data_IF_155020523381
#
_entry.id   IF_155020523381
#
_cell.length_a   1.000
_cell.length_b   1.000
_cell.length_c   1.000
_cell.angle_alpha   90.00
_cell.angle_beta   90.00
_cell.angle_gamma   90.00
#
_symmetry.space_group_name_H-M   'P 1'
#
loop_
_entity.id
_entity.type
_entity.pdbx_description
1 polymer ?
#
# COMPACT_ATOMS: atom_id res chain seq x y z
N UNK A 1 8.64 -8.53 2.36
CA UNK A 1 7.23 -8.16 2.82
C UNK A 1 5.89 -7.91 1.01
N UNK A 2 5.34 -9.56 1.28
CA UNK A 2 4.86 -9.76 -0.23
C UNK A 2 3.60 -8.61 -0.44
N UNK A 3 3.15 -8.30 -1.58
CA UNK A 3 2.10 -7.56 -1.97
C UNK A 3 1.00 -7.65 -0.90
N UNK A 4 0.82 -9.30 -0.75
CA UNK A 4 -0.56 -8.99 0.28
C UNK A 4 -0.52 -9.34 1.86
N UNK A 5 0.70 -9.20 2.39
CA UNK A 5 0.71 -8.63 3.42
C UNK A 5 0.78 -7.24 3.73
N UNK A 6 1.41 -6.42 2.86
CA UNK A 6 1.00 -4.86 2.83
C UNK A 6 -0.17 -4.76 2.79
N UNK A 7 -1.01 -5.48 1.34
CA UNK A 7 -2.38 -4.71 1.33
C UNK A 7 -3.17 -5.14 2.44
N UNK A 8 -3.28 -6.20 3.33
CA UNK A 8 -3.74 -7.06 4.46
C UNK A 8 -3.50 -5.50 5.79
N UNK A 9 -2.54 -5.08 5.94
CA UNK A 9 -2.11 -3.96 6.68
C UNK A 9 -2.28 -2.82 6.56
N UNK A 10 -2.79 -2.57 5.19
CA UNK A 10 -2.89 -1.10 4.58
C UNK A 10 -5.18 -1.00 4.62
N UNK A 11 -5.32 -2.64 4.09
CA UNK A 11 -7.03 -2.59 4.48
C UNK A 11 -7.07 -2.39 6.54
N UNK A 12 -6.54 -2.74 7.18
CA UNK A 12 -6.67 -2.69 8.55
C UNK A 12 -6.45 -1.35 9.30
N UNK A 13 -5.47 -0.26 8.53
CA UNK A 13 -5.44 0.95 8.63
C UNK A 13 -6.46 2.08 7.79
N UNK A 14 -7.24 1.10 7.46
CA UNK A 14 -8.52 1.99 6.20
C UNK A 14 -8.63 2.32 5.38
N UNK A 15 -7.03 1.96 4.42
CA UNK A 15 -7.16 1.53 3.37
C UNK A 15 -7.72 1.23 2.48
N UNK A 16 -8.07 2.04 1.19
CA UNK A 16 -9.08 0.79 -0.02
C UNK A 16 -8.45 0.85 -1.14
N UNK A 17 -8.76 -0.48 -1.99
CA UNK A 17 -8.22 -0.44 -3.22
C UNK A 17 -9.29 0.43 -3.93
N UNK A 18 -8.43 1.28 -4.77
CA UNK A 18 -9.65 2.62 -5.67
C UNK A 18 -9.48 1.71 -6.70
N UNK A 19 -8.58 1.66 -7.78
CA UNK A 19 -9.27 1.25 -9.34
C UNK A 19 -7.31 0.30 -10.37
N UNK A 20 -7.79 -0.30 -10.89
CA UNK A 20 -6.39 -0.90 -11.66
C UNK A 20 -5.76 0.07 -12.33
N UNK A 21 -4.57 0.07 -12.29
CA UNK A 21 -3.45 0.89 -12.71
C UNK A 21 -3.06 0.02 -14.42
N UNK A 22 -2.10 1.09 -14.96
CA UNK A 22 -1.62 0.30 -16.27
C UNK A 22 -1.08 -1.02 -15.85
N UNK A 23 -1.02 -2.43 -16.75
CA UNK A 23 -0.63 -3.85 -16.32
C UNK A 23 -0.99 -3.94 -14.64
N UNK A 24 -0.64 -4.79 -14.11
CA UNK A 24 -0.54 -5.52 -12.84
C UNK A 24 -0.32 -4.29 -11.32
N UNK A 25 -0.35 -3.24 -12.13
CA UNK A 25 -0.56 -1.91 -10.78
C UNK A 25 -2.20 -1.58 -10.66
N UNK A 26 -2.10 -1.19 -8.81
CA UNK A 26 -3.27 -0.82 -8.34
C UNK A 26 -3.15 0.12 -7.71
N UNK A 27 -4.34 0.71 -7.85
CA UNK A 27 -4.33 1.84 -7.29
C UNK A 27 -4.77 2.40 -5.72
N UNK A 28 -4.41 2.48 -4.63
CA UNK A 28 -4.87 2.32 -3.22
C UNK A 28 -4.78 3.88 -2.67
N UNK A 29 -6.06 3.76 -2.59
CA UNK A 29 -6.57 5.32 -1.71
C UNK A 29 -6.18 5.15 -0.14
N UNK A 30 -6.22 6.51 0.46
CA UNK A 30 -6.12 6.54 2.05
C UNK A 30 -7.35 7.30 1.70
N UNK A 31 -8.37 7.25 2.61
CA UNK A 31 -9.82 7.64 2.49
C UNK A 31 -9.96 9.20 3.76
N UNK A 32 -9.14 8.98 4.64
CA UNK A 32 -8.63 10.08 5.69
C UNK A 32 -7.81 10.84 4.98
N UNK A 33 -7.00 11.23 4.25
CA UNK A 33 -6.77 12.08 3.36
C UNK A 33 -6.76 12.25 2.02
N UNK A 34 -7.45 11.48 1.24
CA UNK A 34 -7.71 11.67 0.13
C UNK A 34 -6.33 11.56 -0.91
N UNK A 35 -5.03 10.79 0.40
CA UNK A 35 -4.26 10.33 -0.25
C UNK A 35 -3.89 8.99 -1.45
N UNK A 36 -3.34 9.10 -2.37
CA UNK A 36 -3.68 7.93 -3.43
C UNK A 36 -2.03 7.52 -3.43
N UNK A 37 -1.60 5.82 -3.97
CA UNK A 37 -0.60 5.30 -4.53
C UNK A 37 -0.78 4.34 -4.91
N UNK A 38 0.28 4.00 -6.07
CA UNK A 38 -0.12 2.76 -6.74
C UNK A 38 1.09 1.84 -6.50
N UNK A 39 0.59 0.85 -5.99
CA UNK A 39 1.08 -0.81 -5.53
C UNK A 39 1.44 -1.55 -6.64
N UNK A 40 2.69 -1.80 -7.04
CA UNK A 40 2.86 -2.97 -7.71
C UNK A 40 2.54 -4.11 -7.29
N UNK A 41 1.63 -5.51 -8.19
CA UNK A 41 0.91 -6.83 -7.60
C UNK A 41 2.53 -7.66 -8.56
N UNK A 42 3.14 -7.75 -7.54
CA UNK A 42 4.33 -8.99 -7.84
C UNK A 42 3.88 -9.74 -7.44
N UNK A 43 2.58 -10.59 -7.25
CA UNK A 43 2.58 -12.36 -6.70
C UNK A 43 2.81 -12.84 -5.35
N UNK A 44 3.81 -13.96 -5.75
CA UNK A 44 4.19 -13.96 -4.11
C UNK A 44 5.57 -13.28 -4.02
N UNK A 45 6.44 -12.40 -4.87
CA UNK A 45 7.53 -11.86 -4.52
C UNK A 45 7.65 -10.68 -3.61
N UNK A 46 8.55 -10.79 -3.12
CA UNK A 46 8.68 -9.83 -2.12
C UNK A 46 8.78 -8.23 -2.45
N UNK A 47 8.19 -7.29 -2.12
CA UNK A 47 8.20 -5.66 -1.76
C UNK A 47 9.53 -5.04 -1.60
N UNK A 48 10.26 -4.54 -3.13
CA UNK A 48 11.63 -3.83 -1.87
C UNK A 48 11.31 -3.28 -1.35
N UNK A 49 11.93 -2.98 -0.12
CA UNK A 49 11.88 -2.05 1.29
C UNK A 49 11.67 -1.03 1.07
N UNK A 50 12.59 0.03 -0.25
CA UNK A 50 12.25 1.14 -0.29
C UNK A 50 10.75 1.57 -0.84
N UNK A 51 10.03 0.91 -1.99
CA UNK A 51 8.66 0.97 -2.35
C UNK A 51 7.82 0.83 -1.30
N UNK A 52 8.22 -0.41 -0.10
CA UNK A 52 7.24 -0.04 1.24
C UNK A 52 7.42 1.36 1.50
N UNK A 53 8.49 1.90 1.60
CA UNK A 53 8.44 3.32 2.60
C UNK A 53 7.89 4.44 1.28
N UNK A 54 7.88 4.37 -0.08
CA UNK A 54 7.20 5.32 -0.70
C UNK A 54 6.07 5.37 -0.46
N UNK A 55 5.27 4.10 -0.44
CA UNK A 55 3.63 4.04 -0.55
C UNK A 55 3.50 4.48 0.90
N UNK A 56 4.17 4.08 1.93
CA UNK A 56 3.57 4.32 3.17
C UNK A 56 3.51 6.36 3.31
N UNK A 57 4.76 6.96 3.26
CA UNK A 57 4.87 8.21 2.93
C UNK A 57 3.71 8.85 1.65
N UNK A 58 3.33 8.26 0.57
CA UNK A 58 1.90 8.75 -0.31
C UNK A 58 1.00 8.46 0.30
N UNK A 59 0.74 7.52 1.22
CA UNK A 59 -0.41 7.57 1.73
C UNK A 59 -0.59 7.98 2.98
N UNK A 60 0.52 8.89 3.57
CA UNK A 60 0.49 9.56 4.81
C UNK A 60 0.64 9.03 6.53
N UNK A 61 1.05 7.38 6.01
CA UNK A 61 1.16 6.49 6.78
C UNK A 61 2.66 6.33 7.71
N UNK A 62 2.30 6.62 8.94
CA UNK A 62 3.61 6.70 9.57
C UNK A 62 3.81 5.04 9.88
N UNK A 63 5.46 4.57 10.08
CA UNK A 63 5.70 3.47 10.21
C UNK A 63 5.56 3.21 11.23
N UNK A 64 5.08 3.22 12.59
CA UNK A 64 4.77 3.27 13.53
C UNK A 64 3.65 2.28 13.61
N UNK A 65 2.84 3.05 12.87
CA UNK A 65 1.19 2.85 12.80
C UNK A 65 0.71 1.19 11.81
N UNK A 66 1.98 1.51 10.93
CA UNK A 66 1.96 0.24 10.05
C UNK A 66 2.68 -0.93 10.80
N UNK A 67 3.79 -0.87 11.64
CA UNK A 67 4.12 -2.18 12.12
C UNK A 67 3.31 -2.75 13.21
N UNK A 68 2.56 -1.87 13.62
CA UNK A 68 1.19 -2.18 14.60
C UNK A 68 -0.03 -2.90 13.97
N UNK A 69 -0.24 -2.75 12.65
CA UNK A 69 -1.52 -3.33 11.97
C UNK A 69 -0.77 -4.86 11.74
#
# INVERSE_FOLDING_TARGET
MTYRQLTRKLRALGCRFDRQARGSHEIWLNPANQAKTTIPFWGSDDLKPGVIVAILRDLGISRRHFDQA
#
